data_IF_771475674146
#
_entry.id   IF_771475674146
#
_cell.length_a   1.000
_cell.length_b   1.000
_cell.length_c   1.000
_cell.angle_alpha   90.00
_cell.angle_beta   90.00
_cell.angle_gamma   90.00
#
_symmetry.space_group_name_H-M   'P 1'
#
loop_
_entity.id
_entity.type
_entity.pdbx_description
1 polymer ?
#
# COMPACT_ATOMS: atom_id res chain seq x y z
N UNK A 1 3.88 -2.88 4.65
CA UNK A 1 5.00 -2.46 3.63
C UNK A 1 5.02 -0.85 4.20
N UNK A 2 6.36 -0.81 4.66
CA UNK A 2 6.40 1.03 4.70
C UNK A 2 6.04 1.57 3.86
N UNK A 3 5.38 2.57 3.43
CA UNK A 3 5.13 3.82 2.99
C UNK A 3 6.36 4.14 1.59
N UNK A 4 7.19 3.82 1.86
CA UNK A 4 8.51 4.41 1.07
C UNK A 4 8.62 3.09 0.01
N UNK A 5 8.66 1.72 0.86
CA UNK A 5 8.61 0.57 0.26
C UNK A 5 7.38 0.28 -0.87
N UNK A 6 6.02 0.66 -0.51
CA UNK A 6 4.50 1.31 -1.57
C UNK A 6 4.82 1.87 -2.60
N UNK A 7 5.50 3.20 -2.40
CA UNK A 7 5.77 4.24 -3.26
C UNK A 7 7.08 3.35 -4.49
N UNK A 8 8.20 2.81 -3.92
CA UNK A 8 8.92 1.99 -4.54
C UNK A 8 8.15 0.91 -5.65
N UNK A 9 7.18 0.05 -5.35
CA UNK A 9 6.57 -1.33 -5.64
C UNK A 9 5.64 -0.64 -6.60
N UNK A 10 5.09 0.56 -6.46
CA UNK A 10 4.23 1.28 -7.59
C UNK A 10 4.85 1.75 -8.45
N UNK A 11 6.12 2.60 -8.32
CA UNK A 11 7.06 3.06 -9.55
C UNK A 11 7.82 1.98 -10.28
N UNK A 12 8.11 0.87 -9.74
CA UNK A 12 8.77 -0.25 -10.69
C UNK A 12 7.41 -1.20 -11.66
N UNK A 13 6.63 -1.02 -10.76
CA UNK A 13 5.28 -1.81 -11.28
C UNK A 13 5.03 -0.94 -13.04
N UNK A 14 4.71 0.27 -12.72
CA UNK A 14 4.60 1.58 -13.69
C UNK A 14 5.70 1.32 -14.80
N UNK A 15 6.64 1.30 -14.36
CA UNK A 15 8.20 1.70 -14.92
C UNK A 15 8.34 0.41 -16.10
N UNK A 16 8.01 -1.13 -15.40
CA UNK A 16 7.65 -2.45 -15.75
C UNK A 16 6.74 -2.54 -17.41
N UNK A 17 5.62 -1.43 -16.38
CA UNK A 17 4.71 -1.13 -17.78
C UNK A 17 5.12 -0.87 -19.09
N UNK A 18 5.32 1.00 -18.87
CA UNK A 18 6.21 1.41 -19.57
C UNK A 18 6.99 0.65 -20.30
N UNK A 19 8.22 0.31 -20.21
CA UNK A 19 8.91 -0.41 -20.73
C UNK A 19 8.73 -1.68 -21.29
N UNK A 20 7.22 -2.13 -21.48
CA UNK A 20 6.50 -3.09 -22.10
C UNK A 20 6.94 -4.51 -21.29
N UNK A 21 7.64 -4.56 -20.13
CA UNK A 21 8.24 -6.09 -19.27
C UNK A 21 7.22 -7.14 -18.38
N UNK A 22 6.20 -7.48 -19.37
CA UNK A 22 5.08 -8.23 -18.79
C UNK A 22 5.49 -8.69 -17.23
N UNK A 23 6.70 -9.80 -17.48
CA UNK A 23 7.03 -10.48 -15.94
C UNK A 23 7.40 -9.43 -14.97
N UNK A 24 8.17 -8.65 -15.10
CA UNK A 24 8.05 -7.32 -13.94
C UNK A 24 6.95 -6.87 -13.13
N UNK A 25 5.96 -6.61 -14.11
CA UNK A 25 4.65 -6.15 -14.18
C UNK A 25 3.62 -6.29 -13.16
N UNK A 26 3.65 -8.02 -13.65
CA UNK A 26 3.16 -8.88 -13.05
C UNK A 26 3.52 -9.28 -11.84
N UNK A 27 4.73 -9.51 -11.43
CA UNK A 27 5.46 -9.94 -10.49
C UNK A 27 5.39 -9.10 -9.55
N UNK A 28 5.43 -7.64 -9.74
CA UNK A 28 5.16 -6.21 -9.11
C UNK A 28 3.78 -6.10 -8.56
N UNK A 29 2.86 -5.93 -8.99
CA UNK A 29 1.42 -6.32 -8.92
C UNK A 29 1.35 -7.75 -7.98
N UNK A 30 1.91 -8.99 -8.25
CA UNK A 30 1.52 -9.92 -7.51
C UNK A 30 1.73 -9.37 -5.61
N UNK A 31 3.62 -9.03 -6.09
CA UNK A 31 3.76 -8.63 -4.42
C UNK A 31 3.16 -7.61 -4.08
N UNK A 32 2.57 -6.82 -4.66
CA UNK A 32 2.11 -5.32 -3.86
C UNK A 32 0.09 -6.16 -3.22
N UNK A 33 -0.27 -6.96 -4.36
CA UNK A 33 -1.64 -7.59 -3.58
C UNK A 33 -1.43 -8.50 -2.46
N UNK A 34 -0.12 -9.09 -2.03
CA UNK A 34 0.06 -10.08 -1.31
C UNK A 34 0.75 -9.17 0.07
N UNK A 35 1.36 -7.97 -0.29
CA UNK A 35 1.88 -7.33 1.17
C UNK A 35 1.01 -6.37 1.59
N UNK A 36 -0.22 -5.67 0.84
CA UNK A 36 -1.09 -4.73 1.39
C UNK A 36 -2.14 -5.31 1.89
N UNK A 37 -2.41 -5.19 3.17
CA UNK A 37 -3.74 -5.90 3.71
C UNK A 37 -4.34 -5.04 3.67
N UNK A 38 -4.54 -3.95 3.22
CA UNK A 38 -5.74 -2.96 2.88
C UNK A 38 -6.47 -3.16 1.47
N UNK A 39 -7.63 -3.74 1.59
CA UNK A 39 -8.89 -4.50 0.44
C UNK A 39 -8.64 -2.81 -0.20
N UNK A 40 -9.30 -1.41 0.16
CA UNK A 40 -9.56 -0.68 -0.54
C UNK A 40 -8.45 0.15 -1.23
N UNK A 41 -7.19 -0.10 -0.82
CA UNK A 41 -6.07 0.24 -1.41
C UNK A 41 -5.63 -0.78 -2.62
N UNK A 42 -6.26 -1.95 -2.53
CA UNK A 42 -6.66 -2.90 -3.82
C UNK A 42 -7.27 -2.43 -4.42
N UNK A 43 -8.17 -2.34 -4.50
CA UNK A 43 -9.66 -1.69 -5.15
C UNK A 43 -9.31 -0.68 -5.87
N UNK A 44 -8.75 0.46 -5.17
CA UNK A 44 -8.67 1.51 -5.83
C UNK A 44 -7.01 1.39 -7.03
N UNK A 45 -6.19 0.67 -6.45
CA UNK A 45 -4.96 0.76 -7.27
C UNK A 45 -5.95 -0.25 -9.02
N UNK A 46 -6.23 -1.41 -8.40
CA UNK A 46 -7.12 -2.17 -9.74
C UNK A 46 -7.67 -1.33 -10.67
N UNK A 47 -8.74 -0.38 -10.11
CA UNK A 47 -9.30 0.28 -10.66
C UNK A 47 -8.81 2.04 -11.63
N UNK A 48 -8.26 1.71 -10.92
CA UNK A 48 -6.88 2.67 -11.45
C UNK A 48 -5.87 1.66 -12.66
N UNK A 49 -5.58 0.94 -12.50
CA UNK A 49 -4.36 -0.23 -13.67
C UNK A 49 -5.97 -0.17 -14.75
N UNK A 50 -7.20 -0.44 -14.82
CA UNK A 50 -8.34 -0.50 -15.49
C UNK A 50 -8.43 0.48 -16.46
N UNK A 51 -8.73 1.79 -15.56
CA UNK A 51 -8.95 3.12 -16.11
C UNK A 51 -7.65 3.34 -17.59
N UNK A 52 -6.58 3.02 -16.98
CA UNK A 52 -5.41 3.28 -17.52
C UNK A 52 -5.33 2.59 -18.87
N UNK A 53 -5.58 1.25 -18.76
CA UNK A 53 -6.05 0.41 -19.95
C UNK A 53 -6.60 0.34 -20.89
N UNK A 54 -7.86 1.07 -20.29
CA UNK A 54 -9.78 1.31 -20.71
C UNK A 54 -9.26 2.89 -21.71
N UNK A 55 -8.61 4.00 -20.90
CA UNK A 55 -9.03 5.11 -21.11
C UNK A 55 -7.71 5.32 -22.01
N UNK A 56 -6.48 4.72 -22.79
CA UNK A 56 -5.32 5.11 -23.21
C UNK A 56 -4.68 5.95 -22.73
N UNK A 57 -4.61 6.13 -21.69
CA UNK A 57 -4.00 7.27 -20.86
C UNK A 57 -2.40 7.24 -20.61
N UNK A 58 -1.85 6.30 -21.41
CA UNK A 58 -0.48 6.23 -21.48
C UNK A 58 0.23 7.04 -21.43
N UNK A 59 0.54 8.44 -21.70
CA UNK A 59 0.55 9.69 -21.87
C UNK A 59 0.63 10.15 -20.75
N UNK A 60 -0.72 10.16 -19.61
CA UNK A 60 -0.98 10.90 -18.74
C UNK A 60 -0.11 9.67 -17.34
N UNK A 61 0.26 8.60 -17.44
CA UNK A 61 0.75 7.75 -16.46
C UNK A 61 1.64 9.09 -15.56
N UNK A 62 1.65 9.73 -15.15
CA UNK A 62 2.48 10.18 -14.41
C UNK A 62 1.63 10.95 -13.77
N UNK A 63 0.50 11.52 -14.16
CA UNK A 63 -0.73 12.29 -13.30
C UNK A 63 -1.42 11.06 -12.29
N UNK A 64 -1.29 9.99 -13.09
CA UNK A 64 -2.06 8.53 -12.18
C UNK A 64 -0.97 7.98 -11.49
N UNK A 65 0.24 8.17 -11.79
CA UNK A 65 1.17 7.40 -10.50
C UNK A 65 1.00 8.35 -9.05
N UNK A 66 1.30 9.80 -9.40
CA UNK A 66 0.97 11.07 -8.73
C UNK A 66 -0.48 11.16 -7.39
N UNK A 67 -1.72 10.72 -8.54
CA UNK A 67 -2.56 10.78 -7.30
C UNK A 67 -2.80 9.84 -6.65
N UNK A 68 -2.22 8.01 -7.21
CA UNK A 68 -2.33 7.01 -5.90
C UNK A 68 -1.17 7.19 -4.98
N UNK A 69 -0.14 7.64 -5.78
CA UNK A 69 0.85 7.90 -4.58
C UNK A 69 0.37 8.87 -3.38
N UNK A 70 -0.37 9.67 -4.02
CA UNK A 70 -0.92 10.88 -2.79
C UNK A 70 -2.35 10.60 -2.24
N UNK A 71 -3.03 9.76 -2.53
CA UNK A 71 -3.71 8.85 -2.08
C UNK A 71 -3.47 7.99 -0.72
N UNK A 72 -2.30 7.06 -1.39
CA UNK A 72 -1.66 6.16 -0.26
C UNK A 72 -1.12 6.64 0.97
N UNK A 73 -0.39 8.03 0.46
CA UNK A 73 0.09 9.04 1.57
C UNK A 73 -0.94 9.33 2.36
N UNK A 74 -2.02 9.97 1.95
CA UNK A 74 -3.51 10.21 2.18
C UNK A 74 -4.06 8.97 3.23
N UNK A 75 -4.59 7.97 2.60
CA UNK A 75 -4.88 7.03 3.10
C UNK A 75 -4.03 6.55 4.79
N UNK A 76 -2.46 6.91 4.50
CA UNK A 76 -1.75 6.24 5.29
C UNK A 76 -1.85 6.82 6.81
N UNK A 77 -2.06 8.29 6.50
CA UNK A 77 -2.36 9.05 8.04
C UNK A 77 -3.77 8.95 8.89
N UNK A 78 -4.28 7.74 7.93
CA UNK A 78 -5.35 7.68 8.87
C UNK A 78 -5.42 6.24 9.27
N UNK A 79 -4.22 5.56 9.24
CA UNK A 79 -3.84 4.24 9.91
C UNK A 79 -3.80 5.06 11.30
N UNK A 80 -4.58 4.63 12.70
CA UNK A 80 -4.31 4.37 13.79
C UNK A 80 -2.83 4.69 13.85
N UNK A 81 -1.76 4.85 14.08
CA UNK A 81 -0.94 4.34 15.05
C UNK A 81 -1.17 3.33 15.60
N UNK A 82 -1.14 2.20 15.70
CA UNK A 82 -0.88 0.85 17.34
C UNK A 82 -1.39 1.93 18.32
N UNK A 83 -2.11 2.80 18.59
CA UNK A 83 -2.59 2.93 19.83
C UNK A 83 -2.11 1.49 20.82
N UNK A 84 -0.66 0.99 21.09
CA UNK A 84 -0.92 -0.26 21.82
C UNK A 84 0.34 -0.57 22.27
N UNK A 85 1.19 -0.20 22.24
CA UNK A 85 2.75 0.06 22.60
C UNK A 85 2.88 0.62 24.30
N UNK A 86 1.95 0.59 24.66
CA UNK A 86 1.62 1.38 26.38
C UNK A 86 0.25 0.79 26.97
N UNK A 87 0.04 -0.60 26.58
CA UNK A 87 -1.06 -1.16 27.57
C UNK A 87 -0.66 -3.01 27.13
N UNK A 88 0.33 -3.42 27.28
CA UNK A 88 0.47 -4.57 27.89
C UNK A 88 1.11 -5.46 29.03
N UNK A 89 0.21 -4.74 29.97
CA UNK A 89 -0.04 -5.32 31.39
C UNK A 89 -1.48 -4.93 31.25
N UNK A 90 -2.15 -5.51 30.99
CA UNK A 90 -3.52 -6.25 31.61
C UNK A 90 -3.38 -5.94 33.11
N UNK A 91 -3.84 -5.09 33.80
CA UNK A 91 -3.97 -5.11 35.38
C UNK A 91 -3.93 -6.41 35.77
N UNK A 92 -4.91 -7.50 35.35
CA UNK A 92 -4.57 -9.17 36.05
C UNK A 92 -3.42 -9.76 35.67
N UNK A 93 -2.29 -9.64 34.93
CA UNK A 93 -1.16 -10.12 34.94
C UNK A 93 -0.24 -8.78 35.72
N UNK A 94 0.15 -8.18 36.27
CA UNK A 94 0.21 -7.23 37.31
C UNK A 94 0.02 -7.87 38.16
N UNK A 95 -0.90 -8.11 38.81
CA UNK A 95 -1.66 -8.52 40.05
C UNK A 95 -1.33 -10.57 40.51
N UNK A 96 -1.01 -10.78 39.12
CA UNK A 96 -0.52 -12.01 39.53
C UNK A 96 1.38 -12.42 39.25
N UNK A 97 1.84 -11.13 39.13
CA UNK A 97 3.43 -11.28 38.86
C UNK A 97 3.82 -10.76 40.72
N UNK A 98 3.35 -10.32 41.20
CA UNK A 98 3.42 -9.79 42.73
C UNK A 98 3.34 -8.70 43.06
N UNK A 99 2.61 -7.43 42.02
CA UNK A 99 2.16 -6.25 43.19
C UNK A 99 0.97 -6.46 44.05
N UNK A 100 1.34 -5.67 45.44
CA UNK A 100 0.85 -5.55 46.60
C UNK A 100 -0.32 -5.11 45.76
#
# INVERSE_FOLDING_TARGET
MDSLSIVIVLLVTFLAYQQGIPWLFWGSVLLFVVTVRQPSVIIVFGLGLLALQFLRLQDFWFIILAIIVAFVLMTQKEQPKPAGGEELYSPELMELLGGK
#
